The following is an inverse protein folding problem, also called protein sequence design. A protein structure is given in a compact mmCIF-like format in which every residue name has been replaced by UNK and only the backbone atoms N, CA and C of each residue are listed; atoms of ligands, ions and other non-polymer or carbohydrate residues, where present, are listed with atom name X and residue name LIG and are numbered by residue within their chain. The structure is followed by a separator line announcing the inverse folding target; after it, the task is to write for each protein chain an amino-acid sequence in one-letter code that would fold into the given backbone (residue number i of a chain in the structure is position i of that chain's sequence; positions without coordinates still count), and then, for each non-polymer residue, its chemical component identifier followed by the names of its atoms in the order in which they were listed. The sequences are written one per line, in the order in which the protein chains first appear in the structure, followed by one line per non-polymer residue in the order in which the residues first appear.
data_IF_912291255436
#
_entry.id   IF_912291255436
#
_cell.length_a   1.000
_cell.length_b   1.000
_cell.length_c   1.000
_cell.angle_alpha   90.00
_cell.angle_beta   90.00
_cell.angle_gamma   90.00
#
_symmetry.space_group_name_H-M   'P 1'
#
loop_
_entity.id
_entity.type
_entity.pdbx_description
1 polymer ?
#
# COMPACT_ATOMS: atom_id res chain seq x y z
N UNK A 1 -0.95 10.40 -27.64
CA UNK A 1 -0.89 9.69 -26.14
C UNK A 1 0.25 10.10 -25.89
N UNK A 2 0.71 10.45 -24.27
CA UNK A 2 1.74 11.30 -24.06
C UNK A 2 2.19 10.13 -23.13
N UNK A 3 3.46 9.29 -23.49
CA UNK A 3 3.84 8.05 -22.59
C UNK A 3 4.31 8.48 -21.54
N UNK A 4 3.85 8.85 -20.58
CA UNK A 4 4.93 9.01 -19.15
C UNK A 4 6.02 7.92 -18.76
N UNK A 5 7.05 7.53 -19.58
CA UNK A 5 8.02 6.80 -18.81
C UNK A 5 8.26 6.82 -17.03
N UNK A 6 7.26 6.43 -16.44
CA UNK A 6 7.58 6.04 -15.45
C UNK A 6 8.26 5.15 -15.34
N UNK A 7 9.85 5.59 -14.18
CA UNK A 7 10.74 4.34 -14.39
C UNK A 7 10.32 3.51 -13.07
N UNK A 8 10.96 2.44 -12.64
CA UNK A 8 10.54 1.64 -11.45
C UNK A 8 10.86 2.12 -10.30
N UNK A 9 11.86 2.96 -10.15
CA UNK A 9 12.48 3.84 -8.63
C UNK A 9 11.22 4.78 -8.69
N UNK A 10 10.57 5.43 -9.78
CA UNK A 10 9.88 6.28 -9.32
C UNK A 10 8.57 6.33 -9.11
N UNK A 11 8.13 4.67 -9.19
CA UNK A 11 7.08 4.06 -9.14
C UNK A 11 6.63 3.73 -7.45
N UNK A 12 8.55 3.25 -7.06
CA UNK A 12 8.74 2.91 -6.03
C UNK A 12 8.92 4.02 -5.15
N UNK A 13 8.69 5.09 -5.21
CA UNK A 13 9.27 6.50 -4.62
C UNK A 13 7.69 7.11 -4.10
N UNK A 14 6.78 6.98 -4.99
CA UNK A 14 4.97 7.72 -5.00
C UNK A 14 3.99 6.08 -4.17
N UNK A 15 5.40 4.88 -4.58
CA UNK A 15 4.14 4.12 -4.40
C UNK A 15 4.29 4.36 -2.17
N UNK A 16 5.76 4.25 -2.41
CA UNK A 16 6.10 4.33 -0.80
C UNK A 16 5.62 5.15 0.37
N UNK A 17 5.34 6.47 -0.27
CA UNK A 17 4.64 7.44 0.96
C UNK A 17 3.03 7.36 0.14
N UNK A 18 2.51 6.94 -0.44
CA UNK A 18 0.98 6.13 -0.36
C UNK A 18 0.67 5.08 0.49
N UNK A 19 1.93 4.17 1.02
CA UNK A 19 1.60 3.41 1.97
C UNK A 19 1.95 4.20 2.96
N UNK A 20 3.24 5.22 3.17
CA UNK A 20 3.07 5.45 4.61
C UNK A 20 1.93 6.55 5.03
N UNK A 21 1.27 7.15 4.32
CA UNK A 21 0.19 7.32 4.92
C UNK A 21 -1.23 6.63 5.23
N UNK A 22 -1.12 5.57 3.96
CA UNK A 22 -2.08 4.78 4.84
C UNK A 22 -1.73 3.92 5.78
N UNK A 23 -0.69 3.50 6.40
CA UNK A 23 0.37 3.53 7.69
C UNK A 23 -0.30 4.41 8.55
N UNK A 24 -0.21 5.41 8.27
CA UNK A 24 0.03 6.76 9.28
C UNK A 24 -1.81 6.82 10.26
N UNK A 25 -2.71 7.01 8.89
CA UNK A 25 -4.33 6.51 8.98
C UNK A 25 -4.56 5.82 9.53
N UNK A 26 -4.05 4.35 9.90
CA UNK A 26 -4.54 3.40 10.48
C UNK A 26 -4.06 3.68 11.74
N UNK A 27 -3.11 4.20 12.07
CA UNK A 27 -2.25 4.40 13.02
C UNK A 27 -3.35 5.05 14.67
N UNK A 28 -3.84 6.62 13.42
CA UNK A 28 -4.41 7.28 14.05
C UNK A 28 -5.87 6.70 14.51
N UNK A 29 -6.81 6.00 13.58
CA UNK A 29 -7.88 5.21 13.78
C UNK A 29 -7.70 4.25 14.81
N UNK A 30 -6.92 3.76 14.97
CA UNK A 30 -6.58 2.27 15.62
C UNK A 30 -7.01 2.85 17.22
N UNK A 31 -7.03 3.94 17.57
CA UNK A 31 -7.18 4.52 19.16
C UNK A 31 -8.43 4.25 19.41
N UNK A 32 -9.51 4.76 18.52
CA UNK A 32 -10.98 5.15 18.25
C UNK A 32 -11.66 3.47 18.07
N UNK A 33 -10.92 2.42 17.64
CA UNK A 33 -11.22 1.31 17.51
C UNK A 33 -10.94 0.01 19.00
N UNK A 34 -11.86 -0.55 19.19
CA UNK A 34 -11.94 -1.29 20.47
C UNK A 34 -11.19 -2.84 20.07
N UNK A 35 -10.83 -3.47 21.04
CA UNK A 35 -10.01 -4.66 20.58
C UNK A 35 -9.53 -5.53 19.45
N UNK A 36 -11.43 -6.21 19.07
CA UNK A 36 -11.48 -6.80 18.57
C UNK A 36 -11.75 -6.29 17.54
N UNK A 37 -12.50 -5.01 16.74
CA UNK A 37 -12.94 -3.96 15.48
C UNK A 37 -11.36 -3.30 15.57
N UNK A 38 -10.40 -3.39 16.40
CA UNK A 38 -8.55 -3.36 15.63
C UNK A 38 -7.90 -4.21 14.96
N UNK A 39 -8.21 -5.80 15.30
CA UNK A 39 -8.15 -6.73 15.27
C UNK A 39 -8.68 -7.03 13.87
N UNK A 40 -9.92 -6.67 13.88
CA UNK A 40 -10.52 -7.13 12.01
C UNK A 40 -10.35 -5.84 11.04
N UNK A 41 -9.87 -4.62 11.16
CA UNK A 41 -9.69 -2.93 10.76
C UNK A 41 -8.40 -3.38 10.38
N UNK A 42 -7.54 -3.92 11.44
CA UNK A 42 -5.87 -4.70 11.05
C UNK A 42 -5.83 -5.50 9.95
N UNK A 43 -6.61 -6.66 10.13
CA UNK A 43 -6.47 -7.62 9.28
C UNK A 43 -7.36 -6.97 7.77
N UNK A 44 -8.52 -6.01 7.99
CA UNK A 44 -9.18 -5.86 6.71
C UNK A 44 -7.93 -4.96 5.70
N UNK A 45 -7.31 -3.81 6.52
CA UNK A 45 -6.03 -3.43 6.02
C UNK A 45 -5.12 -4.24 5.38
N UNK A 46 -4.52 -5.11 6.37
CA UNK A 46 -3.18 -5.59 5.83
C UNK A 46 -4.00 -6.33 4.77
N UNK A 47 -4.76 -7.55 4.32
CA UNK A 47 -5.79 -8.15 3.15
C UNK A 47 -5.85 -6.97 1.87
N UNK A 48 -6.21 -5.71 2.17
CA UNK A 48 -6.81 -4.82 0.77
C UNK A 48 -4.82 -4.18 0.56
N UNK A 49 -4.08 -3.96 1.20
CA UNK A 49 -2.66 -3.46 1.31
C UNK A 49 -1.97 -4.37 0.69
N UNK A 50 -2.15 -5.78 0.83
CA UNK A 50 -1.38 -7.21 0.17
C UNK A 50 -2.23 -7.16 -0.92
N UNK A 51 -3.36 -6.86 -1.57
CA UNK A 51 -4.22 -7.26 -3.03
C UNK A 51 -3.94 -6.18 -3.78
N UNK A 52 -3.67 -4.89 -3.39
CA UNK A 52 -3.53 -3.63 -4.39
C UNK A 52 -1.83 -2.95 -3.76
N UNK A 53 -1.37 -3.94 -3.33
CA UNK A 53 0.64 -3.49 -3.43
C UNK A 53 1.21 -4.66 -3.84
N UNK A 54 0.66 -5.93 -3.32
CA UNK A 54 1.74 -6.91 -3.73
C UNK A 54 1.69 -7.34 -5.28
N UNK A 55 0.65 -7.11 -6.21
CA UNK A 55 0.41 -7.27 -7.52
C UNK A 55 1.35 -6.84 -8.16
N UNK A 56 1.41 -5.47 -7.80
CA UNK A 56 1.57 -4.05 -8.47
C UNK A 56 3.23 -4.15 -8.17
N UNK A 57 3.85 -4.50 -6.98
CA UNK A 57 5.30 -4.83 -6.56
C UNK A 57 5.50 -6.14 -7.38
N UNK A 58 5.00 -7.41 -7.45
CA UNK A 58 5.23 -8.12 -8.10
C UNK A 58 5.60 -8.07 -9.85
N UNK A 59 4.78 -7.08 -10.32
CA UNK A 59 4.59 -6.97 -12.38
C UNK A 59 5.81 -5.78 -11.64
N UNK A 60 6.11 -4.69 -10.98
CA UNK A 60 7.26 -4.01 -11.18
C UNK A 60 8.52 -4.48 -10.87
N UNK A 61 8.54 -6.00 -9.56
CA UNK A 61 10.29 -6.52 -10.26
C UNK A 61 10.05 -7.32 -11.14
N UNK A 62 8.81 -8.01 -11.80
CA UNK A 62 8.98 -9.29 -12.78
C UNK A 62 9.18 -8.24 -14.18
N UNK A 63 9.11 -7.11 -14.36
CA UNK A 63 9.28 -6.48 -15.46
C UNK A 63 10.87 -6.42 -15.71
N UNK A 64 11.28 -6.87 -14.98
CA UNK A 64 13.13 -6.32 -15.07
C UNK A 64 14.00 -8.09 -15.68
N UNK A 65 12.71 -8.02 -16.31
CA UNK A 65 13.34 -9.32 -17.88
C UNK A 65 13.17 -8.41 -18.58
#
# INVERSE_FOLDING_TARGET
MKERKVTIPELILIGSTRVALGLGIGLLIKDKLNKDQRKAAGLALLIVGAVTTIPLAIEVLSKKQ
#
